data_IF_762029841548
#
_entry.id   IF_762029841548
#
_cell.length_a   1.000
_cell.length_b   1.000
_cell.length_c   1.000
_cell.angle_alpha   90.00
_cell.angle_beta   90.00
_cell.angle_gamma   90.00
#
_symmetry.space_group_name_H-M   'P 1'
#
loop_
_entity.id
_entity.type
_entity.pdbx_description
1 polymer ?
#
# COMPACT_ATOMS: atom_id res chain seq x y z
N UNK A 1 34.71 37.24 51.85
CA UNK A 1 33.98 36.84 53.40
C UNK A 1 32.66 38.01 53.07
N UNK A 2 31.47 37.27 52.77
CA UNK A 2 30.01 37.36 53.51
C UNK A 2 29.27 37.31 52.17
N UNK A 3 28.94 36.20 52.36
CA UNK A 3 27.56 35.59 52.00
C UNK A 3 26.07 36.39 52.10
N UNK A 4 25.45 36.38 51.13
CA UNK A 4 23.94 36.78 51.50
C UNK A 4 22.76 36.11 50.57
N UNK A 5 22.52 35.51 51.06
CA UNK A 5 21.38 34.50 50.35
C UNK A 5 20.22 35.56 50.32
N UNK A 6 20.02 34.96 48.84
CA UNK A 6 18.49 35.74 48.95
C UNK A 6 17.52 34.86 47.90
N UNK A 7 16.58 33.81 48.50
CA UNK A 7 15.41 32.95 47.81
C UNK A 7 14.77 34.07 47.75
N UNK A 8 14.58 34.09 46.11
CA UNK A 8 13.20 34.64 45.65
C UNK A 8 12.37 33.67 45.05
N UNK A 9 11.68 32.77 45.56
CA UNK A 9 11.37 31.73 44.54
C UNK A 9 9.91 32.65 43.97
N UNK A 10 9.96 33.10 42.71
CA UNK A 10 8.88 33.22 41.47
C UNK A 10 8.62 31.93 41.17
N UNK A 11 7.53 31.33 41.44
CA UNK A 11 6.87 30.64 41.24
C UNK A 11 5.88 31.14 40.22
N UNK A 12 6.40 30.95 38.68
CA UNK A 12 5.67 31.35 37.92
C UNK A 12 4.58 30.39 37.04
N UNK A 13 3.69 30.84 37.46
CA UNK A 13 2.30 29.40 37.73
C UNK A 13 2.86 29.07 35.89
N UNK A 14 2.56 27.25 35.68
CA UNK A 14 2.29 27.02 34.68
C UNK A 14 0.93 27.12 34.17
N UNK A 15 1.02 28.01 33.00
CA UNK A 15 0.00 28.02 32.04
C UNK A 15 0.60 26.81 30.92
N UNK A 16 0.29 25.62 31.32
CA UNK A 16 -0.20 24.23 30.43
C UNK A 16 -1.01 24.45 29.77
N UNK A 17 -1.65 25.79 28.36
CA UNK A 17 -3.00 25.21 27.93
C UNK A 17 -2.72 23.24 27.46
N UNK A 18 -4.04 23.02 28.05
CA UNK A 18 -4.06 21.65 26.88
C UNK A 18 -4.12 21.98 25.53
N UNK A 19 -3.23 22.14 24.52
CA UNK A 19 -3.13 22.37 23.44
C UNK A 19 -3.61 20.87 23.25
N UNK A 20 -5.05 20.36 23.11
CA UNK A 20 -5.28 19.42 22.51
C UNK A 20 -4.93 19.00 20.45
N UNK A 21 -3.84 18.37 20.22
CA UNK A 21 -3.32 18.32 19.47
C UNK A 21 -4.64 17.44 19.33
N UNK A 22 -5.20 17.73 18.23
CA UNK A 22 -6.04 16.72 17.14
C UNK A 22 -5.55 15.68 17.08
N UNK A 23 -5.86 13.84 17.46
CA UNK A 23 -4.90 12.97 17.22
C UNK A 23 -5.28 12.97 15.32
N UNK A 24 -3.71 13.21 14.92
CA UNK A 24 -4.26 13.31 13.82
C UNK A 24 -4.97 11.52 13.26
N UNK A 25 -6.26 11.62 12.48
CA UNK A 25 -6.48 10.44 12.46
C UNK A 25 -5.87 10.16 10.63
N UNK A 26 -4.75 9.30 11.40
CA UNK A 26 -4.08 8.18 10.92
C UNK A 26 -4.75 7.88 9.60
N UNK A 27 -5.02 7.95 8.63
CA UNK A 27 -6.10 7.81 7.63
C UNK A 27 -4.79 6.57 6.93
N UNK A 28 -5.75 5.10 7.29
CA UNK A 28 -4.90 4.05 7.11
C UNK A 28 -4.98 3.91 5.10
N UNK A 29 -4.07 4.00 4.92
CA UNK A 29 -3.85 4.13 3.62
C UNK A 29 -4.41 2.52 3.02
N UNK A 30 -5.26 2.33 1.62
CA UNK A 30 -5.23 1.28 1.29
C UNK A 30 -3.61 0.83 0.80
N UNK A 31 -3.62 -0.72 1.21
CA UNK A 31 -2.54 -1.01 0.73
C UNK A 31 -2.41 -2.05 -0.73
N UNK A 32 -3.49 -2.41 -1.29
CA UNK A 32 -3.91 -2.58 -2.90
C UNK A 32 -4.61 -1.26 -3.68
N UNK A 33 -4.27 -1.21 -4.01
CA UNK A 33 -5.20 -0.50 -5.37
C UNK A 33 -5.31 -0.90 -7.24
N UNK A 34 -6.02 -0.60 -7.59
CA UNK A 34 -6.26 -0.77 -9.15
C UNK A 34 -5.74 0.33 -10.27
N UNK A 35 -5.30 0.09 -10.70
CA UNK A 35 -5.58 1.38 -12.31
C UNK A 35 -6.14 1.09 -13.07
N UNK A 36 -6.99 2.52 -13.04
CA UNK A 36 -8.55 3.23 -13.90
C UNK A 36 -7.63 3.02 -15.36
N UNK A 37 -6.81 3.74 -15.81
CA UNK A 37 -6.62 3.88 -17.57
C UNK A 37 -5.43 3.13 -18.18
N UNK A 38 -5.56 3.02 -19.11
CA UNK A 38 -4.43 2.50 -19.91
C UNK A 38 -3.61 3.87 -20.60
N UNK A 39 -2.16 3.91 -19.95
CA UNK A 39 -1.73 5.21 -20.23
C UNK A 39 -1.09 5.60 -18.58
N UNK A 40 -1.13 4.91 -17.72
CA UNK A 40 -0.95 5.35 -16.36
C UNK A 40 0.55 5.35 -15.70
N UNK A 41 1.05 6.39 -15.68
CA UNK A 41 2.73 6.79 -15.64
C UNK A 41 3.22 6.24 -14.39
N UNK A 42 3.80 5.59 -14.66
CA UNK A 42 4.94 5.82 -13.11
C UNK A 42 6.15 6.41 -13.49
N UNK A 43 6.28 7.03 -11.89
CA UNK A 43 7.54 8.65 -12.24
C UNK A 43 8.37 8.38 -10.98
N UNK A 44 9.78 8.60 -11.41
CA UNK A 44 10.70 8.63 -10.43
C UNK A 44 9.99 9.48 -9.03
N UNK A 45 9.71 10.02 -8.84
CA UNK A 45 9.52 11.24 -7.81
C UNK A 45 7.62 11.61 -7.97
N UNK A 46 7.35 12.26 -6.74
CA UNK A 46 5.98 12.92 -6.50
C UNK A 46 6.06 13.99 -7.32
N UNK A 47 6.51 14.63 -8.55
CA UNK A 47 5.96 15.28 -9.47
C UNK A 47 5.84 15.06 -10.71
N UNK A 48 5.32 15.96 -11.40
CA UNK A 48 4.92 15.70 -13.04
C UNK A 48 6.61 15.83 -13.46
N UNK A 49 7.62 16.92 -13.25
CA UNK A 49 9.33 16.65 -13.28
C UNK A 49 9.77 15.59 -13.71
N UNK A 50 9.47 14.89 -12.86
CA UNK A 50 10.04 13.24 -12.47
C UNK A 50 9.70 12.89 -14.14
N UNK A 51 11.04 11.87 -14.28
CA UNK A 51 11.26 10.73 -15.05
C UNK A 51 9.87 9.59 -15.32
N UNK A 52 9.41 9.52 -16.17
CA UNK A 52 8.35 8.21 -16.37
C UNK A 52 9.54 7.12 -16.30
N UNK A 53 8.78 5.68 -15.49
CA UNK A 53 9.86 4.48 -15.60
C UNK A 53 8.95 3.82 -16.85
N UNK A 54 7.89 3.85 -16.58
CA UNK A 54 6.84 2.53 -17.10
C UNK A 54 5.83 3.39 -16.81
N UNK A 55 4.64 2.70 -17.84
CA UNK A 55 3.17 2.19 -17.88
C UNK A 55 2.69 1.64 -17.78
N UNK A 56 1.43 1.93 -16.79
CA UNK A 56 0.55 0.84 -16.60
C UNK A 56 -0.86 0.50 -17.64
N UNK A 57 -1.30 -0.54 -17.40
CA UNK A 57 -2.38 -0.74 -18.18
C UNK A 57 -3.64 -0.92 -16.93
N UNK A 58 -4.97 -0.49 -17.51
CA UNK A 58 -6.09 -0.58 -16.76
C UNK A 58 -6.51 -2.07 -16.63
N UNK A 59 -6.55 -1.81 -15.21
CA UNK A 59 -6.61 -3.82 -14.45
C UNK A 59 -5.07 -3.74 -13.63
N UNK A 60 -4.01 -3.34 -13.84
CA UNK A 60 -2.49 -3.94 -13.43
C UNK A 60 -3.17 -3.57 -11.64
N UNK A 61 -3.32 -4.45 -10.49
CA UNK A 61 -2.63 -4.62 -9.32
C UNK A 61 -0.97 -3.88 -8.86
N UNK A 62 -1.37 -2.43 -7.55
CA UNK A 62 -0.04 -2.28 -7.68
C UNK A 62 -0.35 -1.83 -5.90
N UNK A 63 0.70 -2.09 -5.72
CA UNK A 63 1.06 -1.95 -3.77
C UNK A 63 1.41 -0.61 -3.58
N UNK A 64 0.63 0.39 -2.43
CA UNK A 64 0.83 1.01 -2.38
C UNK A 64 1.54 1.19 -0.94
N UNK A 65 2.30 1.70 -1.00
CA UNK A 65 3.35 1.97 0.44
C UNK A 65 3.25 3.24 1.56
N UNK A 66 2.52 4.65 0.58
CA UNK A 66 3.04 5.98 1.19
C UNK A 66 1.87 6.59 0.16
N UNK A 67 1.46 8.07 0.71
CA UNK A 67 0.13 8.82 0.03
C UNK A 67 1.34 10.64 0.59
N UNK A 68 2.03 11.25 -0.45
CA UNK A 68 2.05 12.51 -0.42
C UNK A 68 1.65 13.59 -1.11
N UNK A 69 0.69 14.47 -1.01
CA UNK A 69 -0.31 14.96 -1.67
C UNK A 69 -1.04 14.63 -2.72
N UNK A 70 -1.10 14.73 -4.22
CA UNK A 70 -2.05 13.85 -5.08
C UNK A 70 -0.90 12.63 -5.80
N UNK A 71 0.02 12.24 -5.09
CA UNK A 71 0.73 11.28 -5.41
C UNK A 71 0.98 9.89 -4.38
N UNK A 72 1.03 8.67 -5.09
CA UNK A 72 0.96 7.46 -4.12
C UNK A 72 2.17 6.84 -4.11
N UNK A 73 3.38 6.80 -3.33
CA UNK A 73 4.14 6.21 -3.34
C UNK A 73 3.93 4.38 -3.60
N UNK A 74 4.05 3.91 -4.87
CA UNK A 74 4.56 2.47 -4.66
C UNK A 74 5.28 1.08 -5.29
N UNK A 75 5.20 0.25 -4.69
CA UNK A 75 6.46 -1.04 -5.16
C UNK A 75 6.65 -0.53 -6.56
N UNK A 76 7.46 -1.17 -7.42
CA UNK A 76 7.69 -1.26 -8.85
C UNK A 76 7.20 -2.59 -8.92
N UNK A 77 6.61 -2.15 -10.64
CA UNK A 77 6.09 -3.66 -10.65
C UNK A 77 7.44 -4.32 -11.68
N UNK A 78 7.25 -5.38 -12.17
CA UNK A 78 8.86 -5.92 -12.86
C UNK A 78 9.26 -5.60 -13.87
N UNK A 79 7.99 -4.72 -14.92
CA UNK A 79 7.90 -4.39 -15.64
C UNK A 79 8.38 -2.77 -15.61
N UNK A 80 8.92 -1.67 -14.93
CA UNK A 80 9.99 -0.85 -14.79
C UNK A 80 11.08 -1.51 -14.95
N UNK A 81 11.66 -0.59 -15.86
CA UNK A 81 13.19 -0.80 -15.54
C UNK A 81 14.03 0.26 -14.73
N UNK A 82 15.39 -0.17 -14.35
CA UNK A 82 16.02 0.61 -13.67
C UNK A 82 17.45 0.22 -14.19
N UNK A 83 18.48 1.49 -13.81
CA UNK A 83 20.12 1.34 -14.09
C UNK A 83 21.09 1.30 -13.50
N UNK A 84 21.66 0.74 -13.41
CA UNK A 84 22.92 0.54 -12.31
C UNK A 84 24.20 0.47 -13.37
N UNK A 85 25.08 0.84 -12.80
CA UNK A 85 26.38 0.99 -13.36
C UNK A 85 27.35 -0.12 -13.59
N UNK A 86 27.66 -0.79 -14.34
CA UNK A 86 28.14 -1.76 -14.79
C UNK A 86 29.56 -2.45 -14.06
N UNK A 87 30.53 -1.05 -13.71
CA UNK A 87 31.63 -1.46 -12.74
C UNK A 87 30.88 -1.85 -11.23
N UNK A 88 29.98 -1.82 -10.70
CA UNK A 88 29.30 -2.59 -9.70
C UNK A 88 29.20 -3.99 -9.47
N UNK A 89 28.40 -4.29 -10.72
CA UNK A 89 27.98 -5.49 -11.12
C UNK A 89 28.49 -6.33 -12.39
N UNK A 90 28.68 -7.94 -11.23
CA UNK A 90 29.55 -9.21 -12.22
C UNK A 90 28.43 -10.15 -12.45
N UNK A 91 28.53 -10.01 -13.81
CA UNK A 91 27.04 -10.89 -14.58
C UNK A 91 27.63 -12.52 -14.27
N UNK A 92 26.71 -13.26 -13.71
CA UNK A 92 26.88 -14.74 -13.61
C UNK A 92 26.59 -15.46 -14.85
N UNK A 93 27.95 -16.36 -15.76
CA UNK A 93 27.87 -16.74 -16.93
C UNK A 93 26.45 -17.26 -17.12
N UNK A 94 25.38 -18.18 -16.28
CA UNK A 94 24.46 -18.89 -16.31
C UNK A 94 23.33 -18.24 -16.56
N UNK A 95 22.82 -16.74 -16.35
CA UNK A 95 21.54 -16.74 -16.07
C UNK A 95 21.09 -15.18 -16.44
N UNK A 96 21.73 -14.70 -16.51
CA UNK A 96 21.87 -13.02 -16.85
C UNK A 96 21.41 -12.40 -15.67
N UNK A 97 21.96 -13.03 -14.16
CA UNK A 97 22.41 -12.88 -13.00
C UNK A 97 23.18 -11.91 -12.71
N UNK A 98 23.39 -10.99 -11.56
CA UNK A 98 24.46 -10.03 -11.93
C UNK A 98 24.95 -9.74 -10.09
N UNK A 99 25.93 -10.26 -9.77
CA UNK A 99 25.96 -10.01 -8.28
C UNK A 99 26.45 -8.41 -7.61
N UNK A 100 25.88 -7.49 -7.23
CA UNK A 100 26.52 -6.50 -6.39
C UNK A 100 27.93 -6.52 -6.12
N UNK A 101 29.36 -6.10 -6.42
CA UNK A 101 30.48 -5.64 -5.84
C UNK A 101 30.83 -4.63 -5.05
N UNK A 102 29.75 -3.82 -4.63
CA UNK A 102 29.77 -2.65 -3.54
C UNK A 102 28.71 -2.56 -2.84
N UNK A 103 28.90 -1.86 -1.94
CA UNK A 103 28.03 -1.63 -0.73
C UNK A 103 27.45 -0.14 -1.10
N UNK A 104 26.01 -0.27 -0.67
CA UNK A 104 25.12 0.98 -1.35
C UNK A 104 25.00 1.95 -2.06
N UNK A 105 25.01 0.50 -3.50
CA UNK A 105 24.96 1.51 -5.25
C UNK A 105 23.96 1.89 -5.55
N UNK A 106 23.55 3.05 -5.88
CA UNK A 106 21.94 3.72 -6.17
C UNK A 106 21.53 2.95 -7.67
N UNK A 107 20.91 2.59 -7.34
CA UNK A 107 19.60 2.35 -8.46
C UNK A 107 19.11 3.84 -9.16
N UNK A 108 19.08 3.95 -10.72
CA UNK A 108 18.63 5.13 -11.31
C UNK A 108 17.75 5.10 -12.22
N UNK A 109 16.90 5.55 -12.28
CA UNK A 109 15.94 5.76 -13.59
C UNK A 109 16.37 5.86 -15.20
N UNK A 110 17.36 5.76 -15.14
CA UNK A 110 17.98 5.84 -16.43
C UNK A 110 19.56 5.91 -16.45
N UNK A 111 20.18 5.00 -17.96
CA UNK A 111 21.65 5.17 -17.78
C UNK A 111 22.53 6.55 -17.62
N UNK A 112 22.37 6.93 -17.56
CA UNK A 112 23.48 8.38 -16.81
C UNK A 112 23.47 8.64 -15.06
N UNK A 113 23.96 9.01 -14.52
CA UNK A 113 24.28 9.91 -13.24
C UNK A 113 23.27 10.84 -12.99
N UNK A 114 22.92 11.65 -14.26
CA UNK A 114 21.79 12.96 -14.18
C UNK A 114 20.22 12.44 -13.27
N UNK A 115 19.96 11.04 -14.11
CA UNK A 115 19.01 10.37 -14.16
C UNK A 115 18.66 10.37 -12.08
N UNK A 116 17.20 10.20 -12.07
CA UNK A 116 17.04 10.19 -10.73
C UNK A 116 17.52 8.76 -9.92
N UNK A 117 17.67 9.03 -8.83
CA UNK A 117 17.94 7.59 -7.70
C UNK A 117 16.40 7.50 -6.99
N UNK A 118 16.51 5.34 -7.25
CA UNK A 118 14.84 5.01 -6.72
C UNK A 118 15.38 4.56 -5.65
N UNK A 119 16.30 3.88 -5.87
CA UNK A 119 16.78 2.85 -4.51
C UNK A 119 18.11 2.63 -3.90
N UNK A 120 18.74 1.92 -3.64
CA UNK A 120 20.21 1.20 -3.22
C UNK A 120 19.89 -0.09 -2.85
N UNK A 121 21.09 -0.74 -3.48
CA UNK A 121 21.11 -2.27 -3.32
C UNK A 121 22.40 -2.55 -2.49
N UNK A 122 22.38 -3.81 -2.11
CA UNK A 122 23.63 -3.73 -0.95
C UNK A 122 24.41 -4.59 -1.74
N UNK A 123 25.88 -4.82 -1.19
CA UNK A 123 26.71 -5.77 -1.52
C UNK A 123 26.33 -7.03 -1.80
N UNK A 124 26.69 -8.22 -2.97
CA UNK A 124 26.12 -9.37 -2.70
C UNK A 124 24.85 -9.75 -3.18
N UNK A 125 24.04 -8.18 -3.56
CA UNK A 125 22.89 -8.88 -3.60
C UNK A 125 22.72 -9.25 -5.53
N UNK A 126 22.07 -10.54 -5.26
CA UNK A 126 21.42 -10.63 -6.71
C UNK A 126 20.13 -10.12 -7.38
N UNK A 127 20.84 -9.76 -8.75
CA UNK A 127 19.79 -8.58 -9.53
C UNK A 127 19.56 -9.70 -10.78
N UNK A 128 18.37 -9.48 -11.70
CA UNK A 128 18.24 -9.55 -12.55
C UNK A 128 19.12 -8.79 -13.98
N UNK A 129 19.87 -9.00 -14.60
CA UNK A 129 20.60 -8.16 -15.44
C UNK A 129 19.34 -8.34 -17.04
N UNK A 130 18.80 -7.54 -17.99
CA UNK A 130 17.92 -7.43 -19.21
C UNK A 130 18.93 -7.17 -20.27
N UNK A 131 19.64 -5.96 -19.94
CA UNK A 131 20.34 -5.71 -21.31
C UNK A 131 21.46 -4.35 -20.69
N UNK A 132 22.35 -4.33 -21.30
CA UNK A 132 23.54 -3.50 -21.16
C UNK A 132 23.24 -1.97 -22.58
N UNK A 133 23.68 -0.88 -21.70
CA UNK A 133 23.48 0.08 -22.74
C UNK A 133 24.40 1.69 -22.07
N UNK A 134 25.16 2.05 -22.77
CA UNK A 134 25.86 2.95 -22.31
C UNK A 134 27.29 2.87 -21.15
N UNK A 135 27.39 2.02 -20.81
CA UNK A 135 28.28 1.65 -19.86
C UNK A 135 27.04 1.36 -18.44
N UNK A 136 25.71 0.90 -18.08
CA UNK A 136 24.83 0.80 -17.22
C UNK A 136 24.20 -0.89 -17.88
N UNK A 137 24.04 -1.13 -16.48
CA UNK A 137 23.30 -2.35 -16.91
C UNK A 137 21.93 -1.62 -16.88
N UNK A 138 20.74 -2.20 -17.61
CA UNK A 138 18.86 -2.40 -17.46
C UNK A 138 19.02 -3.50 -16.61
N UNK A 139 18.27 -3.54 -15.04
CA UNK A 139 17.58 -4.36 -14.25
C UNK A 139 16.29 -4.60 -13.87
N UNK A 140 15.78 -5.72 -13.81
CA UNK A 140 14.56 -5.62 -13.08
C UNK A 140 14.51 -5.36 -11.64
N UNK A 141 13.50 -4.69 -11.23
CA UNK A 141 13.17 -3.85 -10.38
C UNK A 141 13.76 -5.33 -8.70
N UNK A 142 14.45 -4.90 -8.03
CA UNK A 142 15.08 -5.51 -6.73
C UNK A 142 13.22 -5.65 -5.90
N UNK A 143 13.20 -5.66 -5.26
CA UNK A 143 11.87 -6.29 -3.98
C UNK A 143 12.38 -4.70 -3.00
N UNK A 144 11.38 -3.81 -3.08
CA UNK A 144 11.94 -2.53 -2.20
C UNK A 144 11.92 -1.24 -2.87
N UNK A 145 12.27 -1.35 -4.40
CA UNK A 145 12.32 -0.44 -4.99
C UNK A 145 11.12 0.41 -5.37
N UNK A 146 10.75 1.73 -5.12
CA UNK A 146 9.95 2.20 -5.24
C UNK A 146 9.64 3.79 -6.36
N UNK A 147 8.31 3.78 -6.63
CA UNK A 147 8.08 4.59 -7.84
C UNK A 147 6.64 5.50 -7.12
N UNK A 148 6.49 6.35 -7.74
CA UNK A 148 5.09 7.15 -7.70
C UNK A 148 4.30 7.26 -8.87
N UNK A 149 2.80 7.61 -8.76
CA UNK A 149 1.67 7.30 -9.38
C UNK A 149 0.86 8.04 -9.02
N UNK A 150 0.32 8.83 -9.72
CA UNK A 150 -0.51 10.11 -9.63
C UNK A 150 -1.75 9.15 -9.05
N UNK A 151 -2.65 10.50 -7.96
CA UNK A 151 -3.39 9.80 -7.13
C UNK A 151 -5.36 9.57 -8.02
N UNK A 152 -4.82 10.34 -8.88
CA UNK A 152 -6.06 10.09 -9.84
C UNK A 152 -6.55 8.89 -10.68
N UNK A 153 -4.94 8.23 -11.02
CA UNK A 153 -4.94 7.47 -12.02
C UNK A 153 -5.11 6.25 -10.96
N UNK A 154 -5.15 5.86 -9.65
CA UNK A 154 -5.43 4.53 -9.11
C UNK A 154 -7.14 4.63 -8.47
N UNK A 155 -7.94 3.32 -8.80
CA UNK A 155 -9.12 3.00 -7.81
C UNK A 155 -8.98 1.93 -6.82
N UNK A 156 -9.52 2.32 -5.69
CA UNK A 156 -9.65 0.99 -4.70
C UNK A 156 -11.29 0.92 -4.37
N UNK A 157 -11.07 -0.42 -4.44
CA UNK A 157 -12.05 -1.45 -4.14
C UNK A 157 -12.51 -0.81 -2.54
N UNK A 158 -13.85 -0.24 -2.22
CA UNK A 158 -13.66 0.23 -0.79
C UNK A 158 -14.40 -1.78 -0.17
N UNK A 159 -12.85 -1.79 0.49
CA UNK A 159 -13.04 -2.80 2.01
C UNK A 159 -14.35 -2.41 2.38
N UNK A 160 -15.52 -3.37 2.59
CA UNK A 160 -16.50 -3.42 2.99
C UNK A 160 -15.86 -3.74 4.31
N UNK A 161 -16.17 -2.58 5.43
CA UNK A 161 -15.90 -2.03 6.58
C UNK A 161 -17.52 -2.88 7.25
N UNK A 162 -16.95 -4.44 7.44
CA UNK A 162 -18.24 -5.12 8.24
C UNK A 162 -17.44 -4.35 9.78
N UNK A 163 -18.68 -3.85 9.93
CA UNK A 163 -18.25 -3.63 11.61
C UNK A 163 -19.08 -4.48 11.90
N UNK A 164 -18.76 -5.90 12.57
CA UNK A 164 -18.74 -6.75 13.50
C UNK A 164 -18.70 -5.75 14.63
N UNK A 165 -20.24 -6.05 15.10
CA UNK A 165 -20.95 -6.23 16.14
C UNK A 165 -19.88 -6.01 17.29
N UNK A 166 -20.03 -4.57 18.56
CA UNK A 166 -19.59 -4.24 19.72
C UNK A 166 -20.81 -5.32 20.23
N UNK A 167 -19.86 -6.39 20.55
CA UNK A 167 -20.67 -7.98 21.53
C UNK A 167 -20.96 -6.83 22.80
N UNK A 168 -22.03 -6.70 23.10
CA UNK A 168 -22.54 -6.09 24.42
C UNK A 168 -22.64 -7.30 25.33
N UNK A 169 -21.37 -7.65 25.73
CA UNK A 169 -21.51 -8.74 27.27
C UNK A 169 -21.60 -7.60 28.37
N UNK A 170 -23.02 -7.64 28.95
CA UNK A 170 -24.04 -7.52 29.63
C UNK A 170 -24.52 -8.56 30.46
N UNK A 171 -24.32 -9.13 31.59
CA UNK A 171 -25.10 -10.17 31.72
C UNK A 171 -26.77 -9.98 31.89
N UNK A 172 -27.53 -11.00 31.36
CA UNK A 172 -28.82 -11.02 32.72
C UNK A 172 -29.08 -10.87 33.57
N UNK A 173 -30.01 -10.11 34.02
CA UNK A 173 -30.89 -9.71 35.13
C UNK A 173 -32.12 -10.31 34.76
N UNK A 174 -32.86 -11.39 35.07
CA UNK A 174 -33.99 -11.31 35.17
C UNK A 174 -35.18 -10.95 35.73
N UNK A 175 -36.16 -10.72 35.15
CA UNK A 175 -37.62 -10.12 35.83
C UNK A 175 -38.16 -11.12 35.09
N UNK A 176 -39.18 -11.15 35.59
CA UNK A 176 -40.61 -12.19 36.04
C UNK A 176 -41.80 -11.85 35.55
N UNK A 177 -43.26 -11.96 35.27
CA UNK A 177 -44.30 -11.93 34.77
C UNK A 177 -44.92 -11.46 33.39
N UNK A 178 -45.79 -11.62 32.40
CA UNK A 178 -46.70 -12.55 33.37
C UNK A 178 -47.68 -12.88 32.39
N UNK A 179 -48.48 -14.48 31.96
CA UNK A 179 -49.24 -14.80 30.81
C UNK A 179 -50.16 -13.70 30.64
N UNK A 180 -50.45 -13.82 28.93
CA UNK A 180 -51.67 -13.83 28.52
C UNK A 180 -51.77 -14.71 27.12
N UNK A 181 -52.39 -16.10 26.96
CA UNK A 181 -52.79 -16.66 25.79
C UNK A 181 -53.78 -16.31 25.27
N UNK A 182 -53.68 -16.13 23.97
CA UNK A 182 -54.77 -16.29 22.43
C UNK A 182 -54.32 -16.48 21.65
N UNK A 183 -55.64 -17.74 21.30
CA UNK A 183 -55.15 -19.13 20.50
C UNK A 183 -56.25 -18.86 18.99
N UNK A 184 -55.83 -19.68 18.49
CA UNK A 184 -55.91 -20.35 16.88
C UNK A 184 -56.07 -19.76 15.40
N UNK A 185 -56.05 -20.07 14.45
CA UNK A 185 -56.87 -20.77 13.32
C UNK A 185 -55.66 -20.82 12.84
N UNK A 186 -55.22 -22.10 12.10
CA UNK A 186 -55.20 -23.03 11.32
C UNK A 186 -55.44 -22.85 9.32
N UNK A 187 -54.48 -23.35 9.00
CA UNK A 187 -54.79 -23.34 7.41
C UNK A 187 -53.00 -24.42 7.12
N UNK A 188 -53.15 -25.19 6.77
CA UNK A 188 -52.70 -26.29 5.92
C UNK A 188 -53.10 -25.74 4.62
N UNK A 189 -52.06 -26.34 3.50
CA UNK A 189 -51.73 -27.65 3.20
C UNK A 189 -50.48 -28.25 2.66
N UNK A 190 -49.94 -29.20 2.79
CA UNK A 190 -48.95 -29.79 2.10
C UNK A 190 -49.42 -30.52 0.33
N UNK A 191 -48.77 -31.46 0.21
CA UNK A 191 -47.38 -31.73 -0.79
C UNK A 191 -47.42 -31.53 -2.19
N UNK A 192 -46.23 -32.02 -2.58
CA UNK A 192 -45.46 -32.41 -3.45
C UNK A 192 -46.38 -33.07 -4.96
N UNK A 193 -45.77 -33.03 -5.57
CA UNK A 193 -46.10 -33.64 -7.43
C UNK A 193 -45.17 -33.00 -8.72
N UNK A 194 -44.90 -34.72 -9.08
CA UNK A 194 -43.44 -34.61 -9.87
C UNK A 194 -44.25 -34.69 -11.71
N UNK A 195 -43.06 -35.14 -12.57
CA UNK A 195 -43.60 -35.14 -14.08
C UNK A 195 -43.45 -34.23 -14.75
N UNK A 196 -42.89 -33.72 -16.09
CA UNK A 196 -42.83 -35.65 -17.31
C UNK A 196 -41.84 -34.76 -18.18
N UNK A 197 -41.44 -35.87 -18.57
CA UNK A 197 -40.80 -36.28 -19.96
C UNK A 197 -40.68 -34.96 -21.44
N UNK A 198 -39.55 -35.46 -21.52
CA UNK A 198 -38.99 -35.51 -23.51
C UNK A 198 -40.01 -34.79 -24.68
N UNK A 199 -38.80 -34.29 -25.10
CA UNK A 199 -38.95 -34.10 -26.77
C UNK A 199 -37.42 -33.84 -27.36
N UNK A 200 -37.06 -34.82 -28.39
CA UNK A 200 -36.19 -34.66 -29.46
C UNK A 200 -37.16 -34.63 -30.60
N UNK A 201 -36.21 -33.43 -31.25
CA UNK A 201 -36.72 -33.15 -32.80
C UNK A 201 -35.54 -33.08 -33.21
N UNK A 202 -34.94 -33.51 -34.79
CA UNK A 202 -34.35 -33.22 -35.42
C UNK A 202 -33.83 -32.35 -36.20
#
# INVERSE_FOLDING_TARGET
MKFLKVFLVIFVASVILPGNCPAAVEEKIPEVGFVKNNGSNVRAGDNMNFEILCELKKGDTVKIIDKRYSWFKIVLPKKAHLYIKNDFVDILEKEAEGVVTANRVNLRAGPDTKYSILGQVSEEEILKVISEKDGWYEIEPPENTAGWIHSGQITFEPTSIETEKISAKRPFVTQKRGTRSITLKTGAPEPKGNLIFSTQAN
#
